data_IF_360744876699
#
_entry.id   IF_360744876699
#
_cell.length_a   1.000
_cell.length_b   1.000
_cell.length_c   1.000
_cell.angle_alpha   90.00
_cell.angle_beta   90.00
_cell.angle_gamma   90.00
#
_symmetry.space_group_name_H-M   'P 1'
#
loop_
_entity.id
_entity.type
_entity.pdbx_description
1 polymer ?
#
# COMPACT_ATOMS: atom_id res chain seq x y z
N UNK A 1 -38.98 -0.37 -15.25
CA UNK A 1 -37.71 0.18 -15.60
C UNK A 1 -36.74 0.15 -14.10
N UNK A 2 -36.09 -1.01 -14.15
CA UNK A 2 -35.24 -1.66 -13.23
C UNK A 2 -34.19 -0.73 -12.60
N UNK A 3 -34.13 0.10 -11.38
CA UNK A 3 -33.02 0.41 -10.52
C UNK A 3 -32.02 -0.06 -10.65
N UNK A 4 -31.01 0.41 -11.20
CA UNK A 4 -29.37 -0.12 -11.10
C UNK A 4 -29.39 -0.37 -9.63
N UNK A 5 -28.42 -1.27 -9.31
CA UNK A 5 -27.82 -0.94 -7.88
C UNK A 5 -27.05 -0.57 -7.36
N UNK A 6 -25.85 0.05 -6.57
CA UNK A 6 -25.01 0.68 -7.08
C UNK A 6 -23.78 -0.10 -6.34
N UNK A 7 -23.45 -1.10 -6.82
CA UNK A 7 -22.66 -2.23 -6.41
C UNK A 7 -21.93 -3.10 -7.44
N UNK A 8 -21.62 -2.17 -8.22
CA UNK A 8 -21.35 -2.42 -9.78
C UNK A 8 -19.72 -3.34 -10.00
N UNK A 9 -19.49 -3.69 -8.61
CA UNK A 9 -17.50 -4.00 -8.20
C UNK A 9 -17.59 -5.61 -8.35
N UNK A 10 -18.64 -6.32 -8.01
CA UNK A 10 -18.80 -7.88 -7.79
C UNK A 10 -18.56 -8.59 -9.25
N UNK A 11 -17.51 -9.00 -9.34
CA UNK A 11 -17.72 -9.71 -10.71
C UNK A 11 -18.06 -11.23 -10.53
N UNK A 12 -18.65 -11.74 -11.48
CA UNK A 12 -19.13 -13.01 -11.39
C UNK A 12 -18.02 -14.23 -10.77
N UNK A 13 -18.10 -14.70 -9.91
CA UNK A 13 -17.33 -15.96 -9.79
C UNK A 13 -15.83 -15.13 -9.03
N UNK A 14 -16.07 -13.91 -8.19
CA UNK A 14 -14.92 -13.65 -7.29
C UNK A 14 -15.36 -15.15 -6.07
N UNK A 15 -14.31 -14.95 -5.40
CA UNK A 15 -14.07 -15.31 -4.04
C UNK A 15 -14.17 -13.83 -3.22
N UNK A 16 -15.54 -13.76 -2.77
CA UNK A 16 -15.66 -12.53 -1.76
C UNK A 16 -14.64 -12.59 -0.36
N UNK A 17 -14.38 -13.19 -0.07
CA UNK A 17 -13.21 -12.92 1.06
C UNK A 17 -11.56 -12.79 0.71
N UNK A 18 -11.40 -13.35 -0.62
CA UNK A 18 -10.21 -12.85 -1.29
C UNK A 18 -10.25 -11.31 -1.31
N UNK A 19 -11.57 -11.00 -2.58
CA UNK A 19 -11.31 -9.71 -2.92
C UNK A 19 -11.88 -8.61 -1.34
N UNK A 20 -11.99 -8.77 -0.62
CA UNK A 20 -12.46 -8.11 0.51
C UNK A 20 -11.22 -7.94 1.05
N UNK A 21 -9.88 -8.95 1.17
CA UNK A 21 -8.66 -8.81 1.49
C UNK A 21 -7.75 -7.65 1.00
N UNK A 22 -8.17 -7.98 -0.79
CA UNK A 22 -7.04 -7.23 -1.39
C UNK A 22 -7.51 -5.52 -1.32
N UNK A 23 -9.02 -5.48 -0.76
CA UNK A 23 -9.43 -4.05 -0.96
C UNK A 23 -8.97 -3.97 0.58
N UNK A 24 -8.79 -4.31 1.59
CA UNK A 24 -7.98 -3.85 2.36
C UNK A 24 -6.34 -3.70 2.67
N UNK A 25 -5.82 -4.53 2.15
CA UNK A 25 -4.64 -4.17 1.76
C UNK A 25 -4.28 -3.17 0.37
N UNK A 26 -4.59 -2.55 -0.19
CA UNK A 26 -4.80 -1.51 -0.75
C UNK A 26 -5.07 -0.42 -0.36
N UNK A 27 -6.27 -0.14 0.95
CA UNK A 27 -6.56 0.57 1.78
C UNK A 27 -5.13 1.44 2.86
N UNK A 28 -4.59 -0.03 2.90
CA UNK A 28 -3.82 0.16 4.22
C UNK A 28 -2.42 0.83 3.55
N UNK A 29 -1.98 0.28 2.04
CA UNK A 29 -1.22 0.78 1.56
C UNK A 29 -1.23 2.44 0.85
N UNK A 30 -2.58 2.81 0.63
CA UNK A 30 -3.01 4.14 0.29
C UNK A 30 -2.61 5.17 1.49
N UNK A 31 -2.73 4.47 2.71
CA UNK A 31 -2.63 5.39 3.90
C UNK A 31 -1.27 5.59 4.36
N UNK A 32 -0.75 4.17 4.62
CA UNK A 32 0.99 4.26 4.30
C UNK A 32 1.18 5.18 3.14
N UNK A 33 1.60 4.90 2.36
CA UNK A 33 1.82 5.93 0.82
C UNK A 33 1.81 7.23 1.55
N UNK A 34 0.52 7.77 1.85
CA UNK A 34 0.37 9.44 2.22
C UNK A 34 0.66 9.75 3.39
N UNK A 35 1.02 8.75 4.38
CA UNK A 35 1.85 9.21 5.79
C UNK A 35 3.33 9.58 4.91
N UNK A 36 3.87 8.80 4.23
CA UNK A 36 5.17 8.77 4.09
C UNK A 36 5.11 9.62 2.67
N UNK A 37 4.37 10.03 1.98
CA UNK A 37 4.67 11.43 0.89
C UNK A 37 4.61 12.76 2.23
N UNK A 38 4.09 12.82 3.03
CA UNK A 38 3.32 13.75 4.05
C UNK A 38 4.83 14.02 4.82
N UNK A 39 5.55 13.32 4.94
CA UNK A 39 6.90 13.24 5.82
C UNK A 39 7.97 13.58 5.03
N UNK A 40 8.37 13.39 3.34
CA UNK A 40 9.00 13.81 2.94
C UNK A 40 8.78 15.25 2.41
N UNK A 41 7.73 15.40 2.54
CA UNK A 41 6.79 16.92 1.85
C UNK A 41 7.98 17.87 3.14
N UNK A 42 7.40 17.51 4.30
CA UNK A 42 7.69 18.31 5.65
C UNK A 42 9.41 18.13 5.54
N UNK A 43 10.19 17.39 4.94
CA UNK A 43 11.62 17.20 5.07
C UNK A 43 12.16 18.11 3.83
N UNK A 44 10.93 18.06 2.80
CA UNK A 44 11.28 18.79 1.66
C UNK A 44 11.31 20.25 1.38
N UNK A 45 10.12 20.89 2.62
CA UNK A 45 9.76 21.99 2.60
C UNK A 45 10.71 23.25 3.63
N UNK A 46 11.13 22.16 4.66
CA UNK A 46 12.04 22.19 5.51
C UNK A 46 13.27 22.98 4.78
N UNK A 47 14.03 23.00 4.14
CA UNK A 47 15.14 23.12 3.28
C UNK A 47 15.07 24.26 2.11
N UNK A 48 13.62 23.61 1.11
CA UNK A 48 12.97 24.49 0.07
C UNK A 48 12.39 25.36 0.06
N UNK A 49 11.37 25.44 0.62
CA UNK A 49 10.15 26.75 1.20
C UNK A 49 8.67 25.80 1.08
N UNK A 50 7.53 26.50 1.03
CA UNK A 50 6.58 25.80 1.27
C UNK A 50 5.87 25.55 -0.41
N UNK A 51 5.51 24.36 -0.65
CA UNK A 51 5.60 23.75 -2.18
C UNK A 51 3.81 23.34 -2.10
N UNK A 52 3.18 24.31 -3.15
CA UNK A 52 2.02 23.66 -3.41
C UNK A 52 1.68 22.69 -4.21
N UNK A 53 0.63 21.99 -4.66
CA UNK A 53 0.14 21.04 -4.80
C UNK A 53 0.43 20.63 -6.23
N UNK A 54 0.60 21.20 -7.03
CA UNK A 54 0.86 21.13 -8.42
C UNK A 54 2.85 21.27 -8.64
N UNK A 55 3.29 21.70 -7.32
CA UNK A 55 4.60 21.19 -7.19
C UNK A 55 5.16 20.12 -7.12
N UNK A 56 4.48 20.27 -5.59
CA UNK A 56 4.88 18.47 -5.22
C UNK A 56 4.56 17.65 -5.65
N UNK A 57 3.37 17.38 -7.00
CA UNK A 57 2.96 16.67 -8.06
C UNK A 57 4.35 16.64 -8.99
N UNK A 58 4.93 16.78 -9.47
CA UNK A 58 6.00 17.23 -9.97
C UNK A 58 7.02 16.14 -9.17
N UNK A 59 7.53 16.99 -7.91
CA UNK A 59 8.40 16.18 -7.05
C UNK A 59 8.33 14.77 -6.86
N UNK A 60 6.82 14.66 -6.55
CA UNK A 60 6.63 13.45 -6.30
C UNK A 60 6.91 12.31 -7.60
N UNK A 61 6.71 12.99 -8.69
CA UNK A 61 7.13 12.09 -10.20
C UNK A 61 8.49 12.70 -10.77
N UNK A 62 9.52 13.11 -10.34
CA UNK A 62 10.46 13.68 -11.02
C UNK A 62 11.87 14.04 -9.82
N UNK A 63 11.96 14.08 -8.85
CA UNK A 63 12.36 14.51 -7.93
C UNK A 63 13.06 13.00 -7.35
N UNK A 64 14.23 12.74 -7.18
CA UNK A 64 14.89 11.71 -6.62
C UNK A 64 14.59 11.79 -5.57
N UNK A 65 14.51 12.10 -4.21
CA UNK A 65 14.03 12.57 -2.76
C UNK A 65 12.80 11.50 -3.08
N UNK A 66 11.71 11.45 -3.67
CA UNK A 66 10.41 10.85 -3.23
C UNK A 66 10.31 9.39 -4.49
N UNK A 67 11.27 9.62 -5.07
CA UNK A 67 11.14 8.23 -6.27
C UNK A 67 10.81 7.04 -5.51
N UNK A 68 11.46 6.83 -4.29
CA UNK A 68 11.46 5.69 -3.58
C UNK A 68 9.78 4.97 -2.86
N UNK A 69 8.91 6.05 -3.40
CA UNK A 69 7.60 6.17 -3.15
C UNK A 69 6.94 5.41 -4.07
N UNK A 70 7.78 5.66 -5.34
CA UNK A 70 6.82 5.41 -6.48
C UNK A 70 6.50 3.67 -5.87
N UNK A 71 7.49 2.61 -5.63
CA UNK A 71 7.18 1.37 -5.45
C UNK A 71 6.01 1.13 -4.87
N UNK A 72 5.34 2.03 -4.01
CA UNK A 72 4.18 1.97 -3.11
C UNK A 72 3.14 2.17 -4.16
N UNK A 73 3.38 3.73 -5.12
CA UNK A 73 2.50 3.42 -6.21
C UNK A 73 1.68 2.29 -6.54
N UNK A 74 3.44 1.49 -7.63
CA UNK A 74 3.23 0.73 -8.44
C UNK A 74 2.31 -0.47 -7.75
N UNK A 75 2.78 -0.93 -6.72
CA UNK A 75 2.21 -2.20 -5.53
C UNK A 75 0.55 -1.46 -5.82
N UNK A 76 0.28 -0.65 -5.61
CA UNK A 76 -1.28 0.12 -5.49
C UNK A 76 -1.69 -0.50 -6.74
N UNK A 77 -1.26 0.04 -7.64
CA UNK A 77 -2.05 -0.66 -9.25
C UNK A 77 -2.04 -1.62 -9.60
N UNK A 78 -0.75 -2.86 -9.28
CA UNK A 78 -0.94 -4.11 -9.63
C UNK A 78 -2.30 -4.63 -9.03
N UNK A 79 -2.39 -4.29 -7.67
CA UNK A 79 -3.57 -4.60 -6.71
C UNK A 79 -5.20 -4.14 -7.41
N UNK A 80 -5.17 -2.85 -8.02
CA UNK A 80 -6.20 -2.26 -8.84
C UNK A 80 -6.59 -3.06 -9.86
N UNK A 81 -5.24 -3.17 -10.96
CA UNK A 81 -5.55 -3.87 -12.15
C UNK A 81 -6.27 -4.98 -11.85
N UNK A 82 -5.93 -5.93 -10.65
CA UNK A 82 -6.81 -7.16 -9.99
C UNK A 82 -7.68 -6.98 -9.89
N UNK A 83 -7.86 -6.01 -9.25
CA UNK A 83 -9.67 -5.69 -8.92
C UNK A 83 -10.65 -5.47 -9.73
N UNK A 84 -9.97 -4.63 -11.01
CA UNK A 84 -11.05 -4.21 -12.04
C UNK A 84 -10.92 -4.70 -12.64
N UNK A 85 -9.61 -5.68 -13.27
CA UNK A 85 -9.59 -6.87 -14.46
C UNK A 85 -10.58 -7.71 -14.56
N UNK A 86 -10.59 -8.32 -15.53
CA UNK A 86 -11.54 -9.20 -16.11
C UNK A 86 -11.74 -10.48 -15.81
N UNK A 87 -10.16 -10.81 -14.86
CA UNK A 87 -9.86 -12.19 -14.73
C UNK A 87 -10.49 -12.32 -12.90
N UNK A 88 -12.03 -13.29 -12.39
CA UNK A 88 -12.42 -13.85 -11.52
C UNK A 88 -11.08 -13.97 -10.21
N UNK A 89 -11.59 -12.78 -9.39
CA UNK A 89 -10.33 -13.13 -8.08
C UNK A 89 -10.53 -14.38 -6.99
N UNK A 90 -9.43 -15.17 -7.10
CA UNK A 90 -9.16 -16.53 -6.32
C UNK A 90 -8.36 -15.79 -4.75
N UNK A 91 -8.43 -17.19 -3.89
CA UNK A 91 -8.02 -17.11 -2.25
C UNK A 91 -6.41 -16.51 -3.30
N UNK A 92 -5.68 -17.25 -4.03
CA UNK A 92 -4.79 -17.15 -4.26
C UNK A 92 -3.79 -16.18 -4.88
N UNK A 93 -4.95 -15.34 -5.22
CA UNK A 93 -4.46 -14.47 -5.48
C UNK A 93 -4.02 -13.09 -4.30
N UNK A 94 -5.12 -13.24 -3.34
CA UNK A 94 -5.08 -12.65 -2.20
C UNK A 94 -3.38 -12.91 -1.42
N UNK A 95 -3.77 -14.05 -1.25
CA UNK A 95 -2.61 -15.11 -0.77
C UNK A 95 -0.47 -14.70 -1.16
N UNK A 96 -0.93 -14.30 -2.55
CA UNK A 96 0.25 -13.74 -3.49
C UNK A 96 0.71 -12.32 -3.44
N UNK A 97 -0.49 -11.89 -3.45
CA UNK A 97 -0.66 -10.13 -2.84
C UNK A 97 -0.19 -9.52 -1.48
N UNK A 98 -0.38 -10.79 -0.61
CA UNK A 98 0.13 -10.68 0.90
C UNK A 98 1.21 -10.87 0.80
N UNK A 99 1.69 -12.10 0.55
CA UNK A 99 3.08 -12.19 0.61
C UNK A 99 4.30 -11.92 -0.25
N UNK A 100 3.99 -10.86 -1.28
CA UNK A 100 4.65 -9.72 -1.82
C UNK A 100 4.86 -8.52 -1.16
N UNK A 101 3.39 -8.09 -0.25
CA UNK A 101 3.33 -7.01 0.30
C UNK A 101 4.28 -7.27 1.94
N UNK A 102 4.30 -8.23 2.45
CA UNK A 102 5.24 -8.63 3.78
C UNK A 102 6.71 -8.50 2.94
N UNK A 103 6.96 -9.24 2.07
CA UNK A 103 8.62 -9.39 1.98
C UNK A 103 9.01 -7.53 1.64
N UNK A 104 7.74 -6.89 0.60
CA UNK A 104 8.50 -5.68 0.74
C UNK A 104 8.42 -4.23 1.42
N UNK A 105 7.19 -4.81 2.26
CA UNK A 105 7.60 -4.20 3.67
C UNK A 105 7.96 -4.45 4.76
N UNK A 106 8.96 -5.07 5.07
CA UNK A 106 10.03 -6.02 5.51
C UNK A 106 10.75 -4.76 6.50
N UNK A 107 10.77 -4.28 7.35
CA UNK A 107 11.36 -3.16 8.07
C UNK A 107 12.91 -3.86 8.07
N UNK A 108 13.70 -3.04 7.08
CA UNK A 108 15.26 -3.40 7.91
C UNK A 108 16.30 -2.58 6.92
N UNK A 109 17.55 -2.80 7.86
CA UNK A 109 18.63 -2.13 7.37
C UNK A 109 19.48 -2.37 6.41
N UNK A 110 19.43 -3.75 6.00
CA UNK A 110 20.00 -4.45 5.27
C UNK A 110 19.74 -4.94 3.99
N UNK A 111 17.94 -4.16 3.75
CA UNK A 111 17.31 -4.49 2.59
C UNK A 111 18.12 -4.00 1.19
N UNK A 112 17.10 -4.18 0.55
CA UNK A 112 17.03 -2.72 -0.92
C UNK A 112 17.30 -1.28 -0.21
N UNK A 113 17.45 -1.01 -1.01
CA UNK A 113 16.75 0.48 -1.21
C UNK A 113 16.15 1.21 -0.50
N UNK A 114 14.67 0.15 -1.24
CA UNK A 114 13.16 0.55 -0.32
C UNK A 114 12.95 0.01 1.21
N UNK A 115 13.64 -0.75 1.24
CA UNK A 115 13.25 -0.97 2.52
C UNK A 115 14.18 -0.77 3.69
N UNK A 116 15.33 -0.12 3.24
CA UNK A 116 16.18 1.11 3.87
C UNK A 116 15.45 2.15 4.49
N UNK A 117 14.84 2.66 3.30
CA UNK A 117 14.23 4.33 3.42
C UNK A 117 13.14 3.69 3.75
N UNK A 118 12.64 2.70 3.83
CA UNK A 118 11.46 2.63 5.03
C UNK A 118 11.65 2.20 6.19
N UNK A 119 12.85 1.52 6.34
CA UNK A 119 12.89 1.56 7.61
C UNK A 119 13.43 2.99 8.30
N UNK A 120 14.60 3.40 7.85
CA UNK A 120 14.48 5.17 8.50
C UNK A 120 13.74 5.66 8.49
N UNK A 121 12.50 6.02 7.79
CA UNK A 121 11.26 6.70 7.66
C UNK A 121 10.21 6.28 9.02
N UNK A 122 9.90 4.64 9.45
CA UNK A 122 9.71 4.25 10.74
C UNK A 122 10.45 4.98 11.97
N UNK A 123 11.44 4.74 11.60
CA UNK A 123 12.00 5.42 12.54
C UNK A 123 12.26 7.13 13.07
N UNK A 124 12.28 7.84 12.03
CA UNK A 124 11.97 9.44 11.95
C UNK A 124 10.17 10.01 12.29
N UNK A 125 9.67 9.16 11.96
CA UNK A 125 7.95 9.82 11.81
C UNK A 125 7.34 8.66 12.50
N UNK A 126 6.38 9.40 13.70
CA UNK A 126 4.90 8.31 14.18
C UNK A 126 4.31 8.33 13.83
N UNK A 127 3.71 8.92 12.85
CA UNK A 127 2.84 9.03 11.72
C UNK A 127 3.10 7.56 10.58
N UNK A 128 4.41 7.65 10.02
CA UNK A 128 4.48 5.88 9.31
C UNK A 128 4.61 4.98 10.42
N UNK A 129 4.79 5.14 11.63
CA UNK A 129 4.57 3.83 12.91
C UNK A 129 3.36 3.52 12.78
N UNK A 130 2.55 4.22 13.53
CA UNK A 130 0.73 3.99 13.10
C UNK A 130 0.66 3.24 12.03
N UNK A 131 0.78 3.91 10.68
CA UNK A 131 0.37 2.94 9.49
C UNK A 131 0.79 1.38 9.29
N UNK A 132 2.39 1.91 9.88
CA UNK A 132 3.15 0.75 9.35
C UNK A 132 2.42 -0.94 10.66
N UNK A 133 1.68 -0.24 11.81
CA UNK A 133 0.94 -0.77 12.77
C UNK A 133 -0.29 -1.54 12.51
N UNK A 134 -0.84 -0.63 11.65
CA UNK A 134 -2.48 -1.44 10.91
C UNK A 134 -1.89 -2.15 10.08
N UNK A 135 -0.66 -2.21 8.98
CA UNK A 135 -0.18 -2.62 8.11
C UNK A 135 0.26 -4.32 8.61
N UNK A 136 0.78 -4.24 9.42
CA UNK A 136 1.70 -5.44 10.22
C UNK A 136 0.06 -6.43 11.09
N UNK A 137 -0.54 -5.24 11.47
CA UNK A 137 -2.10 -6.03 11.67
C UNK A 137 -3.19 -6.52 10.72
N UNK A 138 -2.94 -6.19 9.88
CA UNK A 138 -3.44 -6.86 8.92
C UNK A 138 -2.70 -8.22 7.87
N UNK A 139 -1.50 -7.96 8.22
CA UNK A 139 -0.47 -9.72 7.83
C UNK A 139 -1.06 -10.21 8.63
N UNK A 140 -1.15 -9.71 10.16
CA UNK A 140 -1.31 -11.11 11.37
C UNK A 140 -2.70 -11.70 10.96
N UNK A 141 -3.66 -10.93 10.62
CA UNK A 141 -4.96 -11.19 10.34
C UNK A 141 -5.13 -12.16 9.46
N UNK A 142 -4.01 -12.31 8.25
CA UNK A 142 -4.29 -13.22 7.13
C UNK A 142 -3.59 -14.47 7.25
N UNK A 143 -2.64 -14.58 8.53
CA UNK A 143 -2.04 -16.12 8.50
C UNK A 143 -2.83 -16.68 8.80
N UNK A 144 -2.51 -18.31 8.58
CA UNK A 144 -3.67 -19.20 8.56
C UNK A 144 -2.94 -19.69 10.27
N UNK A 145 -4.70 -19.41 11.04
CA UNK A 145 -4.52 -20.07 12.49
C UNK A 145 -3.82 -21.20 12.44
N UNK A 146 -2.33 -21.77 13.06
CA UNK A 146 -1.97 -22.89 12.90
C UNK A 146 -2.64 -24.04 13.75
N UNK A 147 -3.09 -25.02 12.85
CA UNK A 147 -4.05 -25.89 13.16
C UNK A 147 -3.34 -26.28 14.27
N UNK A 148 -3.62 -26.34 15.93
CA UNK A 148 -3.02 -27.35 16.83
C UNK A 148 -3.89 -28.76 16.77
N UNK A 149 -2.85 -29.61 16.04
CA UNK A 149 -3.33 -30.74 16.18
C UNK A 149 -2.99 -31.01 17.46
#
# INVERSE_FOLDING_TARGET
MSSGSPNALHREGDDTGAREKMVALRGALLRLHKALLEMERRDYEREHGVVNVGELFRLVVDDPQFSWLHNISEFVVRIDEALTGKAPIGPSDSDTAFDLARKMFTPTESGDAFQKQYFAAIQRDPAVVMEHAELARLFSQTLPKERKE
#
